data_IF_285583433726
#
_entry.id   IF_285583433726
#
_cell.length_a   1.000
_cell.length_b   1.000
_cell.length_c   1.000
_cell.angle_alpha   90.00
_cell.angle_beta   90.00
_cell.angle_gamma   90.00
#
_symmetry.space_group_name_H-M   'P 1'
#
loop_
_entity.id
_entity.type
_entity.pdbx_description
1 polymer ?
#
# COMPACT_ATOMS: atom_id res chain seq x y z
N UNK A 1 -31.32 -9.35 11.83
CA UNK A 1 -32.33 -9.23 10.98
C UNK A 1 -32.03 -10.35 10.26
N UNK A 2 -32.85 -12.20 9.93
CA UNK A 2 -32.15 -13.00 9.49
C UNK A 2 -32.42 -12.80 7.96
N UNK A 3 -31.57 -12.45 6.94
CA UNK A 3 -31.47 -12.70 5.78
C UNK A 3 -32.82 -13.92 5.60
N UNK A 4 -33.79 -13.56 3.97
CA UNK A 4 -34.70 -14.48 3.64
C UNK A 4 -33.75 -14.39 2.07
N UNK A 5 -34.70 -15.74 1.43
CA UNK A 5 -33.64 -16.55 0.19
C UNK A 5 -34.15 -15.44 -0.74
N UNK A 6 -35.32 -14.61 -0.92
CA UNK A 6 -35.54 -13.81 -1.91
C UNK A 6 -34.28 -12.61 -1.67
N UNK A 7 -33.97 -12.33 -0.36
CA UNK A 7 -33.20 -11.12 -0.08
C UNK A 7 -31.62 -11.80 -0.33
N UNK A 8 -31.48 -13.11 -0.36
CA UNK A 8 -29.90 -12.98 -0.76
C UNK A 8 -29.72 -13.80 -2.20
N UNK A 9 -30.20 -13.92 -2.54
CA UNK A 9 -30.30 -13.24 -4.29
C UNK A 9 -30.34 -12.32 -4.91
N UNK A 10 -31.34 -11.24 -4.30
CA UNK A 10 -30.77 -9.83 -4.39
C UNK A 10 -29.64 -9.15 -3.66
N UNK A 11 -29.12 -9.82 -2.53
CA UNK A 11 -28.03 -9.50 -2.03
C UNK A 11 -26.38 -9.89 -2.97
N UNK A 12 -26.46 -10.44 -3.51
CA UNK A 12 -25.54 -11.21 -4.42
C UNK A 12 -25.79 -10.55 -5.96
N UNK A 13 -27.07 -9.93 -6.21
CA UNK A 13 -27.38 -9.34 -7.68
C UNK A 13 -27.68 -10.48 -8.56
N UNK A 14 -28.25 -11.37 -7.97
CA UNK A 14 -28.76 -12.94 -9.00
C UNK A 14 -30.03 -12.78 -8.74
N UNK A 15 -30.84 -13.42 -10.06
CA UNK A 15 -32.63 -13.76 -10.12
C UNK A 15 -32.56 -14.54 -9.22
N UNK A 16 -33.86 -14.20 -8.91
CA UNK A 16 -34.68 -15.35 -8.37
C UNK A 16 -34.67 -16.92 -8.26
N UNK A 17 -33.95 -17.62 -8.09
CA UNK A 17 -33.90 -19.34 -8.40
C UNK A 17 -32.74 -19.53 -8.83
N UNK A 18 -31.42 -18.48 -9.51
CA UNK A 18 -29.91 -18.79 -10.01
C UNK A 18 -29.42 -20.03 -9.82
N UNK A 19 -28.97 -20.92 -10.08
CA UNK A 19 -28.07 -21.98 -10.16
C UNK A 19 -27.39 -21.76 -8.85
N UNK A 20 -27.09 -23.22 -8.14
CA UNK A 20 -25.46 -23.08 -7.25
C UNK A 20 -24.04 -22.69 -7.62
N UNK A 21 -23.91 -22.93 -9.27
CA UNK A 21 -22.94 -22.59 -9.76
C UNK A 21 -22.64 -20.84 -9.66
N UNK A 22 -23.63 -20.30 -10.34
CA UNK A 22 -23.93 -18.73 -10.50
C UNK A 22 -23.62 -17.95 -8.80
N UNK A 23 -24.40 -19.03 -8.16
CA UNK A 23 -24.47 -18.28 -6.24
C UNK A 23 -22.68 -18.33 -6.15
N UNK A 24 -22.19 -19.42 -6.07
CA UNK A 24 -20.32 -19.39 -6.07
C UNK A 24 -19.56 -18.33 -6.91
N UNK A 25 -20.36 -18.31 -7.88
CA UNK A 25 -19.23 -17.21 -8.99
C UNK A 25 -19.76 -15.41 -8.31
N UNK A 26 -21.20 -15.63 -7.93
CA UNK A 26 -21.40 -13.55 -7.37
C UNK A 26 -20.63 -13.65 -6.36
N UNK A 27 -20.36 -14.49 -5.54
CA UNK A 27 -20.06 -14.79 -3.77
C UNK A 27 -18.65 -14.27 -3.86
N UNK A 28 -18.22 -15.21 -5.22
CA UNK A 28 -16.40 -15.15 -5.18
C UNK A 28 -16.04 -13.91 -5.62
N UNK A 29 -17.22 -13.15 -6.91
CA UNK A 29 -16.86 -11.79 -7.40
C UNK A 29 -17.33 -10.67 -6.67
N UNK A 30 -18.02 -10.82 -5.45
CA UNK A 30 -18.30 -10.32 -4.49
C UNK A 30 -17.15 -10.16 -3.41
N UNK A 31 -17.28 -11.23 -3.32
CA UNK A 31 -16.06 -11.58 -2.03
C UNK A 31 -14.42 -10.79 -2.53
N UNK A 32 -13.99 -10.78 -3.85
CA UNK A 32 -12.93 -10.12 -4.42
C UNK A 32 -13.13 -8.03 -4.27
N UNK A 33 -14.32 -7.91 -4.47
CA UNK A 33 -14.80 -6.38 -4.18
C UNK A 33 -14.54 -5.75 -2.26
N UNK A 34 -15.41 -6.77 -1.99
CA UNK A 34 -15.55 -6.02 -0.54
C UNK A 34 -15.00 -6.90 0.44
N UNK A 35 -13.59 -7.41 0.42
CA UNK A 35 -12.83 -7.94 1.17
C UNK A 35 -11.78 -6.79 2.20
N UNK A 36 -12.21 -6.90 3.41
CA UNK A 36 -11.37 -5.98 4.26
C UNK A 36 -10.38 -5.94 4.59
N UNK A 37 -9.21 -6.72 3.55
CA UNK A 37 -8.01 -6.34 3.42
C UNK A 37 -7.41 -5.86 2.43
N UNK A 38 -8.64 -5.59 1.54
CA UNK A 38 -8.64 -4.40 0.75
C UNK A 38 -8.05 -3.19 1.20
N UNK A 39 -8.47 -2.86 2.43
CA UNK A 39 -8.76 -1.31 3.01
C UNK A 39 -8.27 -0.88 4.19
N UNK A 40 -7.17 -1.07 4.09
CA UNK A 40 -6.39 -1.18 5.57
C UNK A 40 -6.27 0.01 6.61
N UNK A 41 -6.17 1.21 5.17
CA UNK A 41 -5.68 2.41 5.77
C UNK A 41 -7.64 3.40 5.98
N UNK A 42 -8.25 2.80 5.60
CA UNK A 42 -9.73 3.61 6.16
C UNK A 42 -10.65 3.17 7.14
N UNK A 43 -10.81 3.37 8.40
CA UNK A 43 -11.20 2.66 9.10
C UNK A 43 -13.12 2.89 9.18
N UNK A 44 -13.29 3.96 8.33
CA UNK A 44 -14.91 4.23 8.11
C UNK A 44 -15.38 3.19 6.94
N UNK A 45 -14.48 2.71 5.82
CA UNK A 45 -14.79 2.24 5.05
C UNK A 45 -14.39 0.71 5.23
N UNK A 46 -13.34 0.21 6.31
CA UNK A 46 -13.30 -1.21 6.42
C UNK A 46 -14.76 -1.31 7.36
N UNK A 47 -14.81 -1.06 8.30
CA UNK A 47 -16.18 -0.97 8.94
C UNK A 47 -17.60 -1.45 8.16
N UNK A 48 -17.50 -0.40 6.55
CA UNK A 48 -18.79 -0.69 5.80
C UNK A 48 -18.77 -2.13 5.18
N UNK A 49 -17.51 -2.09 4.68
CA UNK A 49 -16.84 -3.49 3.97
C UNK A 49 -16.64 -4.50 5.17
N UNK A 50 -16.56 -4.81 5.97
CA UNK A 50 -16.84 -5.83 6.79
C UNK A 50 -18.34 -6.74 7.42
N UNK A 51 -19.06 -4.93 7.64
CA UNK A 51 -21.04 -5.44 7.32
C UNK A 51 -21.22 -5.89 6.00
N UNK A 52 -20.93 -5.38 5.02
CA UNK A 52 -21.19 -6.03 4.00
C UNK A 52 -21.10 -7.11 3.20
N UNK A 53 -19.49 -7.55 3.67
CA UNK A 53 -19.15 -9.25 3.95
C UNK A 53 -19.98 -9.93 4.21
N UNK A 54 -20.18 -9.44 5.63
CA UNK A 54 -21.19 -10.51 6.61
C UNK A 54 -22.81 -10.91 5.94
N UNK A 55 -23.31 -9.89 5.42
CA UNK A 55 -24.41 -9.54 4.66
C UNK A 55 -24.53 -10.73 3.18
N UNK A 56 -23.04 -10.98 2.59
CA UNK A 56 -22.94 -11.33 1.83
C UNK A 56 -22.39 -13.09 1.95
N UNK A 57 -21.87 -12.96 3.33
CA UNK A 57 -21.74 -14.69 4.02
C UNK A 57 -23.06 -15.03 4.04
N UNK A 58 -23.94 -13.94 4.95
CA UNK A 58 -25.29 -14.69 5.60
C UNK A 58 -25.86 -15.51 4.16
N UNK A 59 -25.95 -14.15 2.98
CA UNK A 59 -26.72 -14.75 2.05
C UNK A 59 -26.71 -16.18 1.08
N UNK A 60 -25.13 -15.91 1.19
CA UNK A 60 -24.60 -17.49 0.41
C UNK A 60 -24.94 -18.58 1.60
N UNK A 61 -24.67 -18.48 3.15
CA UNK A 61 -25.18 -19.78 3.59
C UNK A 61 -26.69 -20.17 3.25
N UNK A 62 -27.44 -19.39 3.73
CA UNK A 62 -29.15 -19.40 2.99
C UNK A 62 -29.19 -19.59 1.94
N UNK A 63 -28.81 -19.31 0.63
CA UNK A 63 -28.95 -20.29 -0.67
C UNK A 63 -28.25 -21.59 -0.85
N UNK A 64 -27.41 -21.61 -0.04
CA UNK A 64 -26.47 -22.95 0.08
C UNK A 64 -27.88 -24.28 0.63
N UNK A 65 -28.28 -23.54 1.95
CA UNK A 65 -28.97 -24.64 2.58
C UNK A 65 -30.14 -24.88 1.98
N UNK A 66 -30.82 -24.13 1.07
CA UNK A 66 -31.87 -24.14 -0.01
C UNK A 66 -31.52 -25.12 -0.96
N UNK A 67 -30.82 -25.32 -1.55
CA UNK A 67 -29.85 -25.63 -2.99
C UNK A 67 -29.61 -27.19 -2.58
N UNK A 68 -30.82 -28.20 -3.26
CA UNK A 68 -30.78 -29.35 -2.78
C UNK A 68 -29.23 -29.90 -2.71
N UNK A 69 -29.25 -30.91 -2.09
CA UNK A 69 -27.97 -31.72 -1.42
C UNK A 69 -27.43 -32.59 -2.48
N UNK A 70 -27.27 -32.44 -3.63
CA UNK A 70 -26.36 -32.78 -4.60
C UNK A 70 -24.98 -33.07 -3.76
N UNK A 71 -24.54 -34.50 -4.23
CA UNK A 71 -23.37 -34.85 -3.32
C UNK A 71 -21.95 -34.57 -4.06
N UNK A 72 -20.95 -34.34 -4.09
CA UNK A 72 -19.57 -33.91 -4.77
C UNK A 72 -19.42 -34.51 -5.72
N UNK A 73 -19.41 -33.80 -6.95
CA UNK A 73 -19.07 -34.04 -8.41
C UNK A 73 -17.83 -33.56 -8.32
N UNK A 74 -17.05 -34.46 -7.77
CA UNK A 74 -15.46 -34.68 -9.06
C UNK A 74 -15.35 -33.33 -10.81
N UNK A 75 -14.14 -32.40 -10.38
CA UNK A 75 -13.17 -32.05 -11.44
C UNK A 75 -13.50 -31.57 -12.62
N UNK A 76 -13.79 -30.40 -12.45
CA UNK A 76 -13.86 -29.59 -13.93
C UNK A 76 -12.78 -29.22 -14.03
N UNK A 77 -11.88 -29.10 -14.93
CA UNK A 77 -10.86 -28.28 -15.49
C UNK A 77 -10.30 -26.83 -15.55
N UNK A 78 -9.09 -26.59 -14.38
CA UNK A 78 -8.75 -25.13 -14.87
C UNK A 78 -7.62 -25.60 -15.83
N UNK A 79 -7.18 -24.22 -16.76
CA UNK A 79 -6.38 -24.51 -17.69
C UNK A 79 -5.01 -24.71 -17.40
N UNK A 80 -4.79 -25.33 -18.71
CA UNK A 80 -3.02 -25.75 -19.03
C UNK A 80 -2.30 -24.14 -18.26
N UNK A 81 -1.22 -24.64 -17.47
CA UNK A 81 0.04 -23.54 -17.51
C UNK A 81 1.13 -24.56 -18.13
N UNK A 82 1.85 -24.05 -19.53
CA UNK A 82 3.18 -24.72 -19.59
C UNK A 82 3.75 -24.24 -18.55
N UNK A 83 5.87 -24.35 -18.66
CA UNK A 83 6.43 -24.35 -17.93
C UNK A 83 6.54 -24.78 -16.76
N UNK A 84 6.56 -26.19 -16.44
CA UNK A 84 7.44 -26.76 -15.23
C UNK A 84 8.97 -27.10 -15.86
N UNK A 85 9.35 -26.95 -14.47
CA UNK A 85 11.64 -26.64 -14.99
C UNK A 85 11.48 -27.65 -15.01
N UNK A 86 13.08 -29.04 -15.45
CA UNK A 86 13.27 -30.31 -14.99
C UNK A 86 13.72 -30.24 -13.42
N UNK A 87 12.93 -31.26 -13.13
CA UNK A 87 13.30 -31.70 -11.85
C UNK A 87 13.46 -33.20 -12.22
N UNK A 88 15.13 -33.57 -12.19
CA UNK A 88 15.67 -34.87 -12.40
C UNK A 88 15.80 -35.24 -11.23
N UNK A 89 14.77 -35.66 -10.23
CA UNK A 89 15.53 -36.55 -8.96
C UNK A 89 14.45 -37.62 -9.05
N UNK A 90 14.41 -39.12 -9.52
CA UNK A 90 13.85 -40.03 -9.25
C UNK A 90 12.97 -40.14 -7.72
N UNK A 91 12.01 -39.62 -7.50
CA UNK A 91 11.28 -40.09 -6.08
C UNK A 91 11.08 -41.65 -6.17
N UNK A 92 11.14 -42.51 -5.67
CA UNK A 92 10.99 -44.22 -5.66
C UNK A 92 9.50 -44.25 -5.23
N UNK A 93 9.17 -45.20 -6.07
CA UNK A 93 8.09 -45.75 -5.98
C UNK A 93 7.66 -46.14 -4.85
N UNK A 94 6.43 -45.68 -4.51
CA UNK A 94 5.65 -45.74 -2.99
C UNK A 94 5.37 -47.23 -2.47
N UNK A 95 5.67 -47.51 -1.25
CA UNK A 95 5.57 -49.14 -1.26
C UNK A 95 4.22 -49.39 -0.43
N UNK A 96 3.38 -48.54 -0.34
CA UNK A 96 2.17 -48.83 0.28
C UNK A 96 2.00 -48.60 2.16
N UNK A 97 3.32 -48.60 2.63
CA UNK A 97 3.53 -48.66 3.71
C UNK A 97 3.09 -47.01 4.63
N UNK A 98 2.53 -46.83 5.68
CA UNK A 98 2.56 -45.59 6.38
C UNK A 98 3.81 -45.32 6.84
N UNK A 99 4.64 -44.41 6.54
CA UNK A 99 6.08 -44.91 7.83
C UNK A 99 5.47 -43.44 8.89
N UNK A 100 5.27 -43.53 10.14
CA UNK A 100 4.78 -42.63 11.04
C UNK A 100 6.44 -42.11 11.55
N UNK A 101 6.16 -40.66 11.48
CA UNK A 101 7.46 -40.22 11.40
C UNK A 101 8.25 -39.95 12.85
N UNK A 102 9.17 -40.16 12.89
CA UNK A 102 10.72 -40.43 14.11
C UNK A 102 10.58 -38.96 14.89
N UNK A 103 10.44 -39.26 15.80
CA UNK A 103 9.92 -38.48 16.88
C UNK A 103 11.24 -37.04 17.04
N UNK A 104 12.13 -37.35 16.41
CA UNK A 104 13.36 -36.52 16.40
C UNK A 104 13.55 -36.13 14.78
N UNK A 105 12.64 -35.84 13.49
CA UNK A 105 13.03 -35.85 12.13
C UNK A 105 12.77 -34.41 12.13
N UNK A 106 13.37 -33.43 11.63
CA UNK A 106 13.38 -31.95 11.32
C UNK A 106 11.75 -31.68 11.09
N UNK A 107 11.36 -30.77 11.32
CA UNK A 107 9.82 -30.21 10.70
C UNK A 107 10.26 -30.08 9.20
N UNK A 108 9.64 -30.84 8.05
CA UNK A 108 9.05 -30.32 7.05
C UNK A 108 9.67 -29.06 7.02
N UNK A 109 10.79 -28.78 6.01
CA UNK A 109 10.90 -27.32 5.08
C UNK A 109 9.28 -26.79 5.37
N UNK A 110 8.65 -25.56 5.01
CA UNK A 110 7.51 -25.54 5.30
C UNK A 110 7.31 -25.21 3.39
N UNK A 111 6.05 -26.24 2.97
CA UNK A 111 5.76 -26.52 1.78
C UNK A 111 5.75 -25.07 1.21
N UNK A 112 6.44 -24.79 0.28
CA UNK A 112 6.35 -23.61 -0.41
C UNK A 112 5.80 -22.60 0.18
N UNK A 113 6.15 -21.83 0.98
CA UNK A 113 5.83 -20.59 1.71
C UNK A 113 5.59 -19.27 0.49
N UNK A 114 5.06 -19.73 -0.47
CA UNK A 114 4.78 -19.21 -1.95
C UNK A 114 4.31 -17.73 -1.25
N UNK A 115 4.66 -16.83 -1.28
CA UNK A 115 4.62 -14.90 -0.68
C UNK A 115 4.75 -13.73 -1.92
N UNK A 116 3.45 -14.45 -3.24
CA UNK A 116 3.12 -13.49 -4.03
C UNK A 116 2.65 -12.27 -3.67
N UNK A 117 3.44 -11.10 -3.96
CA UNK A 117 2.95 -9.55 -3.55
C UNK A 117 2.68 -9.48 -2.01
N UNK A 118 3.98 -9.99 -1.95
CA UNK A 118 4.59 -9.09 -0.26
C UNK A 118 5.32 -8.39 -0.78
N UNK A 119 4.67 -7.28 -1.29
CA UNK A 119 5.38 -6.37 -1.61
C UNK A 119 6.17 -6.10 0.09
N UNK A 120 7.82 -6.15 -0.14
CA UNK A 120 8.44 -5.38 1.58
C UNK A 120 8.05 -4.45 1.90
N UNK A 121 7.20 -4.26 2.82
CA UNK A 121 6.57 -3.51 3.92
C UNK A 121 8.08 -3.48 4.48
N UNK A 122 9.16 -2.69 4.37
CA UNK A 122 10.26 -2.26 5.24
C UNK A 122 9.91 -2.22 6.86
N UNK A 123 10.49 -2.99 7.37
CA UNK A 123 10.44 -3.66 8.80
C UNK A 123 9.17 -2.26 9.17
N UNK A 124 8.51 -2.77 10.29
CA UNK A 124 7.36 -1.57 11.06
C UNK A 124 8.12 -1.02 12.18
N UNK A 125 9.51 -0.97 12.06
CA UNK A 125 10.14 -0.32 13.10
C UNK A 125 10.58 0.66 12.50
N UNK A 126 10.44 1.71 13.53
CA UNK A 126 10.74 3.25 13.63
C UNK A 126 12.08 3.51 12.85
N UNK A 127 11.90 4.43 11.75
CA UNK A 127 13.64 4.70 11.89
C UNK A 127 14.03 6.42 11.82
N UNK A 128 14.40 6.24 13.18
CA UNK A 128 14.87 7.35 13.53
C UNK A 128 16.10 7.82 12.97
N UNK A 129 17.12 7.33 12.20
CA UNK A 129 17.95 7.54 11.82
C UNK A 129 17.41 8.45 10.50
N UNK A 130 16.54 7.93 9.28
CA UNK A 130 16.41 8.68 8.97
C UNK A 130 15.65 9.74 8.62
N UNK A 131 14.65 9.64 9.52
CA UNK A 131 13.60 10.93 10.04
C UNK A 131 14.81 12.05 11.09
N UNK A 132 16.05 11.44 11.13
CA UNK A 132 17.26 12.76 11.42
C UNK A 132 18.01 13.11 10.28
N UNK A 133 18.09 12.31 9.65
CA UNK A 133 18.82 12.38 8.31
C UNK A 133 17.79 13.66 7.17
N UNK A 134 16.45 13.24 7.29
CA UNK A 134 15.45 14.21 6.71
C UNK A 134 15.50 15.73 7.53
N UNK A 135 15.00 15.80 8.76
CA UNK A 135 15.66 17.42 9.71
C UNK A 135 16.45 17.72 9.26
N UNK A 136 17.80 17.02 8.93
CA UNK A 136 19.21 17.70 8.81
C UNK A 136 19.15 18.34 7.75
N UNK A 137 18.99 17.50 6.84
CA UNK A 137 18.46 18.14 5.02
C UNK A 137 17.21 19.23 5.58
N UNK A 138 16.29 19.33 5.90
CA UNK A 138 15.27 20.22 6.05
C UNK A 138 16.10 21.60 6.76
N UNK A 139 16.57 21.42 7.32
CA UNK A 139 17.16 22.64 8.50
C UNK A 139 18.39 23.08 8.07
N UNK A 140 18.82 22.87 7.10
CA UNK A 140 19.76 23.09 6.06
C UNK A 140 19.30 23.88 4.81
N UNK A 141 18.51 23.39 4.30
CA UNK A 141 17.72 24.18 3.33
C UNK A 141 16.71 24.99 3.80
N UNK A 142 15.88 25.16 4.84
CA UNK A 142 15.78 26.58 4.89
C UNK A 142 16.15 27.62 5.70
N UNK A 143 17.74 27.04 6.18
CA UNK A 143 18.79 28.02 6.59
C UNK A 143 19.31 28.88 5.22
N UNK A 144 19.36 27.72 4.30
CA UNK A 144 20.25 28.53 3.07
C UNK A 144 18.28 29.40 1.88
N UNK A 145 17.06 28.97 2.47
CA UNK A 145 16.48 30.02 1.80
C UNK A 145 16.27 31.45 3.35
N UNK A 146 16.13 30.99 4.47
CA UNK A 146 16.22 32.23 4.88
C UNK A 146 17.61 33.17 4.85
N UNK A 147 18.83 33.06 4.26
CA UNK A 147 19.91 33.95 3.89
C UNK A 147 19.60 34.46 2.88
N UNK A 148 18.67 33.92 1.80
CA UNK A 148 18.20 34.87 0.97
C UNK A 148 17.58 36.21 1.46
N UNK A 149 17.35 36.45 2.28
CA UNK A 149 16.75 37.84 3.35
C UNK A 149 17.38 38.29 4.12
N UNK A 150 18.62 37.86 4.11
CA UNK A 150 19.58 37.94 5.30
C UNK A 150 20.51 38.92 5.12
N UNK A 151 21.38 38.17 3.49
CA UNK A 151 22.73 38.83 3.12
C UNK A 151 22.25 39.76 2.15
N UNK A 152 22.94 40.95 2.26
CA UNK A 152 22.81 42.26 1.27
C UNK A 152 23.35 41.94 0.27
N UNK A 153 22.94 41.72 -0.88
CA UNK A 153 23.77 41.15 -2.29
C UNK A 153 23.18 40.05 -2.88
N UNK A 154 21.90 39.84 -3.02
CA UNK A 154 21.35 38.22 -3.42
C UNK A 154 20.93 38.25 -4.73
N UNK A 155 21.43 39.52 -5.51
CA UNK A 155 21.30 39.20 -6.98
C UNK A 155 22.49 38.53 -7.75
N UNK A 156 22.96 38.15 -7.19
CA UNK A 156 23.88 36.76 -8.00
C UNK A 156 23.52 35.35 -7.91
N UNK A 157 23.34 35.76 -9.60
CA UNK A 157 22.43 34.34 -10.29
C UNK A 157 22.75 33.04 -9.80
N UNK A 158 24.11 32.81 -9.64
CA UNK A 158 25.30 31.82 -9.12
C UNK A 158 24.58 31.16 -7.64
N UNK A 159 24.60 32.19 -6.84
CA UNK A 159 23.57 32.05 -5.56
C UNK A 159 22.23 31.44 -5.25
N UNK A 160 21.52 31.56 -5.94
CA UNK A 160 19.67 31.39 -6.47
C UNK A 160 20.31 29.92 -6.77
N UNK A 161 21.01 30.05 -7.91
CA UNK A 161 20.71 28.24 -8.71
C UNK A 161 21.60 27.52 -7.07
N UNK A 162 22.27 27.73 -6.85
CA UNK A 162 22.70 26.85 -5.43
C UNK A 162 21.80 26.78 -4.64
N UNK A 163 21.02 27.35 -4.01
CA UNK A 163 20.00 27.86 -2.65
C UNK A 163 18.74 26.68 -3.20
N UNK A 164 18.46 27.16 -4.39
CA UNK A 164 17.30 26.71 -5.10
C UNK A 164 17.80 24.50 -5.17
N UNK A 165 19.15 24.72 -5.64
CA UNK A 165 19.64 22.83 -5.94
C UNK A 165 19.18 22.60 -4.40
N UNK A 166 19.66 23.13 -3.41
CA UNK A 166 19.80 22.53 -2.35
C UNK A 166 18.75 22.18 -2.21
N UNK A 167 17.42 23.32 -1.63
CA UNK A 167 16.09 23.13 -1.40
C UNK A 167 15.69 22.20 -2.20
N UNK A 168 15.59 21.94 -3.38
CA UNK A 168 15.14 20.90 -4.26
C UNK A 168 15.41 19.75 -3.54
N UNK A 169 16.89 19.70 -3.75
CA UNK A 169 17.66 18.22 -3.34
C UNK A 169 17.09 17.57 -1.66
N UNK A 170 16.80 18.71 -0.71
CA UNK A 170 16.40 18.06 0.48
C UNK A 170 14.82 17.64 0.26
N UNK A 171 13.94 18.50 -0.50
CA UNK A 171 12.84 18.01 -0.54
C UNK A 171 12.58 16.79 -1.87
N UNK A 172 13.13 16.40 -2.52
CA UNK A 172 13.43 14.73 -2.93
C UNK A 172 13.48 13.87 -2.17
N UNK A 173 14.49 13.74 -1.12
CA UNK A 173 15.19 13.00 -0.70
C UNK A 173 14.32 13.16 0.71
N UNK A 174 13.38 14.02 1.19
CA UNK A 174 12.20 14.04 1.83
C UNK A 174 11.07 13.87 1.36
N UNK A 175 11.21 13.52 0.40
CA UNK A 175 9.46 12.81 -0.60
C UNK A 175 10.26 11.45 -1.19
N UNK A 176 11.30 11.29 -1.07
CA UNK A 176 12.00 9.99 -1.07
C UNK A 176 11.69 8.95 0.27
N UNK A 177 12.07 9.31 1.19
CA UNK A 177 11.88 8.87 2.39
C UNK A 177 10.14 9.15 3.05
N UNK A 178 9.55 9.66 2.50
CA UNK A 178 8.25 9.79 3.04
C UNK A 178 7.54 8.43 2.00
N UNK A 179 8.37 8.16 0.82
CA UNK A 179 7.16 7.78 -0.12
C UNK A 179 7.98 5.68 0.57
N UNK A 180 8.88 5.92 0.88
CA UNK A 180 9.91 4.86 1.13
C UNK A 180 8.76 4.29 2.69
N UNK A 181 8.09 5.35 3.45
CA UNK A 181 7.48 4.70 4.79
C UNK A 181 6.01 5.01 4.38
N UNK A 182 5.33 5.03 3.10
CA UNK A 182 4.10 4.90 3.03
C UNK A 182 3.56 6.11 2.64
N UNK A 183 3.81 7.65 3.21
CA UNK A 183 3.16 8.64 3.54
C UNK A 183 3.56 9.31 1.76
N UNK A 184 2.24 8.84 1.34
CA UNK A 184 1.82 9.36 0.21
C UNK A 184 1.69 11.22 -0.20
N UNK A 185 0.88 11.48 1.37
CA UNK A 185 0.42 13.05 0.74
C UNK A 185 1.82 13.52 0.99
N UNK A 186 2.34 13.93 2.21
CA UNK A 186 3.54 13.97 2.24
C UNK A 186 5.00 13.80 0.46
N UNK A 187 5.00 12.71 0.40
CA UNK A 187 5.53 12.55 -0.84
C UNK A 187 5.11 13.10 -1.79
N UNK A 188 4.24 13.12 -2.16
CA UNK A 188 3.56 14.34 -3.07
C UNK A 188 3.78 15.55 -3.06
N UNK A 189 3.45 16.30 -1.97
CA UNK A 189 3.73 17.54 -1.92
C UNK A 189 5.26 17.78 -1.90
N UNK A 190 6.44 16.87 -1.23
CA UNK A 190 7.51 17.56 -1.23
C UNK A 190 8.34 17.49 -2.72
N UNK A 191 7.70 16.29 -3.30
CA UNK A 191 7.65 16.16 -4.92
C UNK A 191 7.27 17.31 -5.51
N UNK A 192 6.12 17.87 -5.40
CA UNK A 192 5.54 19.37 -6.31
C UNK A 192 6.35 20.26 -5.87
N UNK A 193 6.93 20.60 -4.41
CA UNK A 193 7.62 21.13 -4.10
C UNK A 193 9.20 21.49 -4.52
N UNK A 194 9.48 20.59 -4.79
CA UNK A 194 10.93 19.95 -5.45
C UNK A 194 10.88 20.42 -7.20
N UNK A 195 9.85 20.15 -7.51
CA UNK A 195 9.75 21.19 -8.98
C UNK A 195 9.49 22.21 -9.37
N UNK A 196 8.75 23.00 -8.34
CA UNK A 196 8.72 24.19 -8.16
C UNK A 196 9.85 25.22 -7.85
N UNK A 197 10.14 24.65 -6.80
CA UNK A 197 12.25 25.23 -6.59
C UNK A 197 13.21 24.84 -7.18
N UNK A 198 13.34 23.58 -8.68
CA UNK A 198 14.01 23.42 -9.54
C UNK A 198 14.50 24.27 -10.35
N UNK A 199 15.55 24.93 -10.46
CA UNK A 199 16.30 26.18 -11.06
C UNK A 199 16.19 25.18 -12.72
N UNK A 200 16.03 24.51 -13.03
CA UNK A 200 15.51 24.52 -14.93
C UNK A 200 14.27 24.63 -15.27
N UNK A 201 13.15 24.82 -14.32
CA UNK A 201 11.80 24.71 -14.52
C UNK A 201 11.40 26.15 -14.09
N UNK A 202 11.19 26.86 -15.59
CA UNK A 202 11.09 27.83 -15.52
C UNK A 202 9.28 27.99 -15.13
N UNK A 203 9.02 28.59 -13.35
CA UNK A 203 7.60 29.04 -13.49
C UNK A 203 7.35 30.43 -13.57
N UNK A 204 6.55 31.08 -14.27
CA UNK A 204 6.70 32.80 -14.51
C UNK A 204 5.73 32.96 -13.74
N UNK A 205 6.67 33.27 -12.78
CA UNK A 205 5.66 34.23 -11.52
C UNK A 205 6.48 35.86 -10.86
N UNK A 206 5.68 36.70 -10.60
CA UNK A 206 6.35 38.05 -10.51
C UNK A 206 7.02 37.79 -9.00
N UNK A 207 8.26 38.97 -9.16
CA UNK A 207 9.35 38.97 -8.34
C UNK A 207 8.53 39.16 -6.77
N UNK A 208 7.46 39.50 -6.83
CA UNK A 208 6.69 39.52 -5.34
C UNK A 208 6.25 38.17 -4.90
N UNK A 209 5.58 37.09 -5.66
CA UNK A 209 5.00 36.25 -5.65
C UNK A 209 6.61 35.07 -5.31
N UNK A 210 7.43 35.65 -5.68
CA UNK A 210 8.38 34.62 -5.48
C UNK A 210 9.38 34.53 -4.17
N UNK A 211 9.06 35.94 -3.50
CA UNK A 211 9.34 36.45 -2.22
C UNK A 211 8.59 35.70 -1.43
N UNK A 212 7.12 35.91 -1.52
CA UNK A 212 6.20 35.21 -0.60
C UNK A 212 6.49 33.92 -0.44
N UNK A 213 6.24 33.29 -1.49
CA UNK A 213 6.81 31.58 -1.63
C UNK A 213 8.14 31.08 -1.03
N UNK A 214 8.95 32.15 -1.39
CA UNK A 214 10.77 31.88 -0.64
C UNK A 214 10.54 32.10 0.91
N UNK A 215 9.51 32.67 1.41
CA UNK A 215 9.37 32.90 2.94
C UNK A 215 8.70 32.07 3.79
N UNK A 216 7.58 31.30 2.92
CA UNK A 216 6.84 30.58 3.62
C UNK A 216 7.77 28.80 3.38
N UNK A 217 8.70 28.83 2.39
CA UNK A 217 9.34 27.51 2.40
C UNK A 217 9.82 26.85 3.73
N UNK A 218 10.54 27.81 4.19
CA UNK A 218 11.00 27.15 5.70
C UNK A 218 9.76 26.83 6.40
N UNK A 219 8.78 27.84 6.37
CA UNK A 219 7.76 26.95 7.09
C UNK A 219 6.70 25.39 6.41
N UNK A 220 7.22 25.29 5.45
CA UNK A 220 6.42 24.02 4.62
C UNK A 220 7.23 23.12 5.25
N UNK A 221 8.53 22.91 5.37
CA UNK A 221 9.71 21.63 5.05
C UNK A 221 9.10 21.42 6.98
N UNK A 222 9.09 22.53 7.58
CA UNK A 222 9.26 22.12 8.97
C UNK A 222 8.08 21.25 9.63
N UNK A 223 6.53 21.65 8.67
CA UNK A 223 5.73 21.26 8.65
C UNK A 223 5.60 19.83 8.36
N UNK A 224 6.00 19.67 6.91
CA UNK A 224 6.07 18.20 6.63
C UNK A 224 6.92 17.45 7.45
N UNK A 225 7.89 17.79 7.80
CA UNK A 225 9.12 17.07 8.76
C UNK A 225 8.17 16.58 10.11
N UNK A 226 7.66 17.47 10.76
CA UNK A 226 6.77 17.49 11.87
C UNK A 226 5.53 16.60 11.61
N UNK A 227 4.87 16.20 10.70
CA UNK A 227 4.14 15.64 9.97
C UNK A 227 4.64 14.16 9.87
N UNK A 228 6.06 13.83 9.66
CA UNK A 228 6.24 13.03 9.01
C UNK A 228 6.76 12.28 10.49
N UNK A 229 7.28 13.22 11.61
CA UNK A 229 8.16 12.69 13.09
C UNK A 229 6.66 12.21 13.75
N UNK A 230 5.76 13.08 13.91
CA UNK A 230 4.55 12.34 14.17
C UNK A 230 3.76 11.02 13.89
N UNK A 231 3.59 10.90 12.48
CA UNK A 231 3.13 9.30 12.05
C UNK A 231 4.76 8.14 12.61
N UNK A 232 6.03 8.36 12.25
CA UNK A 232 6.92 7.82 13.18
C UNK A 232 7.24 7.28 14.28
N UNK A 233 6.89 8.46 15.08
CA UNK A 233 6.81 8.55 16.65
C UNK A 233 5.62 7.66 16.81
N UNK A 234 3.90 7.31 16.36
CA UNK A 234 3.48 6.34 16.32
C UNK A 234 3.56 4.78 16.32
N UNK A 235 4.67 4.54 15.76
CA UNK A 235 5.29 3.54 15.09
C UNK A 235 6.20 3.05 15.77
N UNK A 236 6.98 3.74 17.26
CA UNK A 236 8.25 2.85 18.00
C UNK A 236 7.12 2.88 19.38
#
# INVERSE_FOLDING_TARGET
>A
MRVTSDEGYAVLELSPGAPLSEVKQAYRELAKIWHPDLYPYDEALRARCEKTMQRINEAYEVLRREAPKSGPSSAAQAPSPASRPPSTEKVPAWDGRIRVREAGAEPPPPANAWKPFRRHVQDDRSDSAGLAQTFAAFTAAAAAMVSLFVIDNPTSTGYYLVVRTLVSGASLYGGYFALSRGYWESAAALAVLALFLNPIVPIPMSVEDWKLFNAACPVLLLFFWFHMYDRESSRG
#
